data_IF_604136607904
#
_entry.id   IF_604136607904
#
_cell.length_a   1.000
_cell.length_b   1.000
_cell.length_c   1.000
_cell.angle_alpha   90.00
_cell.angle_beta   90.00
_cell.angle_gamma   90.00
#
_symmetry.space_group_name_H-M   'P 1'
#
loop_
_entity.id
_entity.type
_entity.pdbx_description
1 polymer ?
#
# COMPACT_ATOMS: atom_id res chain seq x y z
N UNK A 1 -22.04 -2.61 -16.89
CA UNK A 1 -20.95 -3.28 -15.79
C UNK A 1 -20.05 -2.79 -16.37
N UNK A 2 -19.24 -2.14 -15.31
CA UNK A 2 -17.89 -1.80 -15.19
C UNK A 2 -16.51 -2.80 -15.04
N UNK A 3 -15.55 -2.23 -15.70
CA UNK A 3 -14.55 -3.72 -15.73
C UNK A 3 -13.67 -3.36 -14.44
N UNK A 4 -13.03 -4.56 -13.76
CA UNK A 4 -12.63 -4.34 -12.83
C UNK A 4 -10.94 -3.16 -12.58
N UNK A 5 -11.04 -3.06 -12.04
CA UNK A 5 -9.64 -1.69 -11.83
C UNK A 5 -8.79 -2.47 -10.69
N UNK A 6 -7.50 -2.55 -10.98
CA UNK A 6 -6.58 -3.02 -10.16
C UNK A 6 -5.78 -2.05 -9.57
N UNK A 7 -4.79 -2.53 -8.28
CA UNK A 7 -3.99 -1.75 -7.84
C UNK A 7 -2.77 -2.93 -7.27
N UNK A 8 -1.67 -1.90 -6.94
CA UNK A 8 -0.66 -2.88 -6.61
C UNK A 8 0.22 -1.64 -5.74
N UNK A 9 0.87 -2.28 -4.03
CA UNK A 9 2.01 -1.62 -3.66
C UNK A 9 3.49 -2.23 -3.73
N UNK A 10 4.55 -1.86 -3.55
CA UNK A 10 5.71 -2.60 -3.80
C UNK A 10 6.68 -1.61 -2.81
N UNK A 11 7.46 -2.18 -2.02
CA UNK A 11 8.13 -1.70 -1.27
C UNK A 11 9.84 -2.16 -1.36
N UNK A 12 10.63 -1.64 -1.12
CA UNK A 12 12.10 -2.06 -0.87
C UNK A 12 12.29 -1.99 0.77
N UNK A 13 12.29 -2.54 1.72
CA UNK A 13 12.33 -2.36 2.81
C UNK A 13 13.71 -1.96 3.35
N UNK A 14 15.09 -2.18 2.69
CA UNK A 14 16.03 -1.76 3.55
C UNK A 14 16.53 -0.94 3.06
N UNK A 15 16.10 -0.07 1.86
CA UNK A 15 16.30 1.13 1.31
C UNK A 15 14.93 2.42 1.60
N UNK A 16 13.90 1.56 2.07
CA UNK A 16 12.76 2.19 2.73
C UNK A 16 12.37 3.51 1.34
N UNK A 17 12.12 2.46 0.35
CA UNK A 17 11.67 3.14 -0.99
C UNK A 17 10.62 1.93 -1.41
N UNK A 18 9.57 2.94 -2.14
CA UNK A 18 7.93 2.09 -2.42
C UNK A 18 7.76 3.17 -3.62
N UNK A 19 6.52 1.75 -4.48
CA UNK A 19 5.62 2.13 -5.67
C UNK A 19 4.57 1.68 -5.51
N UNK A 20 4.18 2.32 -5.98
CA UNK A 20 2.19 1.90 -6.23
C UNK A 20 1.70 2.47 -7.48
N UNK A 21 0.47 1.47 -8.04
CA UNK A 21 0.01 1.51 -9.02
C UNK A 21 -1.44 1.58 -8.80
N UNK A 22 -2.22 2.36 -9.28
CA UNK A 22 -4.02 2.48 -9.39
C UNK A 22 -4.49 2.18 -10.53
N UNK A 23 -6.00 2.08 -10.26
CA UNK A 23 -6.58 2.36 -11.61
C UNK A 23 -5.88 1.51 -13.28
N UNK A 24 -5.66 0.27 -13.15
CA UNK A 24 -4.98 -0.42 -14.10
C UNK A 24 -6.05 -1.31 -14.67
N UNK A 25 -5.79 -1.63 -15.62
CA UNK A 25 -7.08 -2.52 -16.58
C UNK A 25 -6.75 -4.37 -16.47
N UNK A 26 -5.16 -4.16 -15.41
CA UNK A 26 -5.32 -5.63 -15.42
C UNK A 26 -3.95 -5.86 -14.09
N UNK A 27 -4.56 -7.03 -13.17
CA UNK A 27 -3.27 -7.39 -12.37
C UNK A 27 -2.11 -6.80 -12.52
N UNK A 28 -1.35 -7.48 -13.58
CA UNK A 28 -0.32 -7.50 -13.79
C UNK A 28 0.54 -6.23 -14.29
N UNK A 29 -0.43 -5.44 -14.92
CA UNK A 29 -0.09 -4.24 -15.04
C UNK A 29 0.21 -3.45 -13.90
N UNK A 30 -0.85 -3.56 -13.07
CA UNK A 30 -0.53 -2.81 -11.59
C UNK A 30 0.66 -3.32 -10.79
N UNK A 31 1.12 -5.11 -11.23
CA UNK A 31 2.52 -5.19 -10.25
C UNK A 31 3.56 -4.55 -11.14
N UNK A 32 3.57 -4.61 -12.68
CA UNK A 32 5.13 -4.00 -13.54
C UNK A 32 5.18 -2.35 -13.01
N UNK A 33 3.82 -1.91 -12.77
CA UNK A 33 3.82 0.07 -12.55
C UNK A 33 4.47 -0.09 -11.37
N UNK A 34 3.70 -0.78 -9.94
CA UNK A 34 4.57 -0.51 -8.65
C UNK A 34 5.83 -0.84 -8.86
N UNK A 35 6.24 -1.69 -8.89
CA UNK A 35 7.87 -2.46 -9.46
C UNK A 35 8.40 -1.27 -9.88
N UNK A 36 8.17 -0.62 -11.15
CA UNK A 36 8.96 0.37 -12.00
C UNK A 36 8.73 2.02 -11.41
N UNK A 37 7.86 1.60 -10.42
CA UNK A 37 8.05 2.93 -9.36
C UNK A 37 8.72 3.37 -8.27
N UNK A 38 8.65 1.51 -7.43
CA UNK A 38 9.84 1.21 -6.43
C UNK A 38 11.01 1.50 -6.76
N UNK A 39 11.33 1.18 -8.15
CA UNK A 39 12.37 1.37 -8.81
C UNK A 39 13.89 0.90 -8.03
N UNK A 40 13.63 -0.12 -7.58
CA UNK A 40 14.90 -1.15 -6.79
C UNK A 40 14.74 -2.24 -7.44
N UNK A 41 16.21 -3.02 -7.15
CA UNK A 41 16.05 -4.35 -7.47
C UNK A 41 15.03 -5.33 -6.10
N UNK A 42 15.53 -4.63 -5.46
CA UNK A 42 14.86 -5.36 -4.39
C UNK A 42 13.43 -5.07 -3.65
N UNK A 43 12.85 -4.30 -4.62
CA UNK A 43 11.24 -4.15 -4.12
C UNK A 43 10.54 -5.62 -4.71
N UNK A 44 9.74 -5.91 -3.09
CA UNK A 44 8.84 -6.68 -3.67
C UNK A 44 7.35 -6.32 -3.25
N UNK A 45 6.13 -6.59 -3.84
CA UNK A 45 4.82 -6.87 -4.33
C UNK A 45 4.63 -7.06 -2.79
N UNK A 46 4.06 -5.97 -1.95
CA UNK A 46 3.69 -6.29 -0.97
C UNK A 46 2.25 -6.26 -0.31
N UNK A 47 1.32 -5.75 -1.21
CA UNK A 47 -0.13 -5.75 -1.73
C UNK A 47 -0.76 -5.76 -2.89
N UNK A 48 -1.56 -6.56 -3.43
CA UNK A 48 -2.24 -6.55 -4.56
C UNK A 48 -3.66 -6.40 -4.66
N UNK A 49 -4.59 -5.42 -5.27
CA UNK A 49 -6.21 -5.16 -4.79
C UNK A 49 -7.06 -4.97 -5.86
N UNK A 50 -8.31 -4.97 -6.32
CA UNK A 50 -9.14 -4.94 -6.53
C UNK A 50 -10.33 -4.09 -6.61
N UNK A 51 -10.92 -3.28 -6.99
CA UNK A 51 -11.69 -2.56 -6.82
C UNK A 51 -12.31 -1.91 -5.78
N UNK A 52 -11.44 -1.62 -4.49
CA UNK A 52 -11.26 -1.25 -3.59
C UNK A 52 -10.23 -0.37 -3.63
N UNK A 53 -10.19 0.46 -2.38
CA UNK A 53 -9.03 1.10 -2.08
C UNK A 53 -7.94 0.60 -0.76
N UNK A 54 -6.83 0.98 -1.03
CA UNK A 54 -5.75 0.69 -0.28
C UNK A 54 -5.23 1.84 0.87
N UNK A 55 -4.29 1.46 1.50
CA UNK A 55 -3.80 2.51 2.32
C UNK A 55 -2.20 1.60 3.45
N UNK A 56 -1.43 2.73 3.51
CA UNK A 56 -0.13 2.09 4.08
C UNK A 56 0.25 2.85 4.97
N UNK A 57 -0.10 2.95 6.34
CA UNK A 57 0.33 3.26 7.53
C UNK A 57 1.83 2.88 8.02
N UNK A 58 2.95 3.84 8.69
CA UNK A 58 3.89 3.35 9.26
C UNK A 58 4.02 4.21 10.32
N UNK A 59 4.95 3.64 11.74
CA UNK A 59 5.06 4.18 13.14
C UNK A 59 6.51 3.69 13.34
N UNK A 60 6.77 3.96 14.35
CA UNK A 60 8.08 4.15 15.10
C UNK A 60 8.04 2.64 15.90
N UNK A 61 8.45 1.58 16.05
CA UNK A 61 8.92 0.35 17.29
C UNK A 61 9.36 0.67 18.01
N UNK A 62 9.77 0.05 18.85
CA UNK A 62 10.51 0.08 19.84
C UNK A 62 11.73 -0.88 19.52
N UNK A 63 12.89 -0.11 19.82
CA UNK A 63 14.08 -0.17 18.98
C UNK A 63 14.80 0.79 18.06
N UNK A 64 13.73 1.55 17.31
CA UNK A 64 13.86 2.55 16.31
C UNK A 64 13.96 2.58 15.30
N UNK A 65 13.29 0.68 15.06
CA UNK A 65 13.15 0.84 13.66
C UNK A 65 11.57 1.16 13.53
N UNK A 66 11.10 1.16 11.76
CA UNK A 66 9.71 2.03 11.46
C UNK A 66 8.77 0.31 11.17
N UNK A 67 7.96 0.25 11.16
CA UNK A 67 6.58 -0.51 11.00
C UNK A 67 5.88 -0.01 9.93
N UNK A 68 5.60 -0.55 8.97
CA UNK A 68 4.95 -0.59 7.72
C UNK A 68 3.45 -1.44 7.62
N UNK A 69 2.37 -1.09 7.49
CA UNK A 69 0.85 -1.81 8.19
C UNK A 69 0.25 -1.29 6.38
N UNK A 70 0.14 -2.44 5.71
CA UNK A 70 -0.46 -2.59 4.52
C UNK A 70 -2.23 -2.75 3.96
N UNK A 71 -2.81 -2.58 4.13
CA UNK A 71 -4.39 -2.37 4.83
C UNK A 71 -5.47 -1.89 3.15
N UNK A 72 -6.55 -2.61 3.41
CA UNK A 72 -7.18 -2.04 2.61
C UNK A 72 -8.85 -2.47 2.79
N UNK A 73 -9.24 -1.49 2.14
CA UNK A 73 -11.16 -1.55 2.87
C UNK A 73 -11.54 -0.99 1.36
N UNK A 74 -13.57 -1.36 1.31
CA UNK A 74 -14.05 -0.56 0.45
C UNK A 74 -14.03 0.95 -0.13
N UNK A 75 -13.88 1.55 1.38
CA UNK A 75 -13.72 2.88 0.91
C UNK A 75 -12.30 3.52 1.42
N UNK A 76 -12.02 4.90 0.49
CA UNK A 76 -10.23 5.47 1.42
C UNK A 76 -10.55 5.12 2.65
N UNK A 77 -11.59 5.94 3.34
CA UNK A 77 -11.79 6.47 5.01
C UNK A 77 -11.54 4.91 5.84
N UNK A 78 -12.34 3.64 4.96
CA UNK A 78 -12.02 2.34 5.91
C UNK A 78 -10.90 1.72 5.47
N UNK A 79 -9.95 1.86 4.78
CA UNK A 79 -9.05 1.88 4.14
C UNK A 79 -7.95 2.44 5.36
N UNK A 80 -7.86 3.65 5.04
CA UNK A 80 -7.09 4.67 6.12
C UNK A 80 -7.30 4.18 8.04
N UNK A 81 -8.42 4.22 7.80
CA UNK A 81 -8.73 3.53 9.87
C UNK A 81 -8.57 2.41 9.96
N UNK A 82 -8.42 1.47 9.43
CA UNK A 82 -8.01 0.07 9.65
C UNK A 82 -6.40 0.09 9.59
N UNK A 83 -5.70 0.83 8.67
CA UNK A 83 -4.02 0.93 8.39
C UNK A 83 -3.48 1.67 9.61
N UNK A 84 -4.48 2.36 10.23
CA UNK A 84 -4.15 3.30 11.17
C UNK A 84 -4.24 2.67 12.52
N UNK A 85 -5.42 2.02 12.97
CA UNK A 85 -5.64 0.97 14.14
C UNK A 85 -4.69 -0.10 14.28
N UNK A 86 -4.24 -1.27 12.91
CA UNK A 86 -3.55 -1.77 13.40
C UNK A 86 -2.44 -1.51 13.08
N UNK A 87 -1.63 -0.39 12.59
CA UNK A 87 -0.34 0.11 12.84
C UNK A 87 0.11 0.60 14.34
N UNK A 88 -0.96 1.04 14.71
CA UNK A 88 -0.93 2.32 16.23
C UNK A 88 -1.07 0.40 17.18
N UNK A 89 -1.55 -0.64 17.20
CA UNK A 89 -0.82 -1.76 18.12
C UNK A 89 0.51 -2.39 18.30
N UNK A 90 1.09 -1.72 16.73
CA UNK A 90 2.49 -2.27 17.14
C UNK A 90 3.65 -1.05 17.29
N UNK A 91 2.71 0.21 16.97
CA UNK A 91 4.01 1.10 16.27
C UNK A 91 3.81 2.46 17.18
N UNK A 92 4.21 3.22 17.39
CA UNK A 92 3.81 4.79 17.99
C UNK A 92 3.78 5.65 16.65
N UNK A 93 2.99 6.58 16.79
CA UNK A 93 2.94 7.83 15.65
C UNK A 93 2.77 7.62 14.72
N UNK A 94 1.72 6.54 14.39
CA UNK A 94 1.50 5.95 13.29
C UNK A 94 0.70 7.27 12.74
N UNK A 95 1.43 7.29 10.87
CA UNK A 95 0.76 8.12 10.23
C UNK A 95 0.83 7.65 8.64
N UNK A 96 -0.50 8.01 7.57
CA UNK A 96 -0.34 7.43 6.29
C UNK A 96 0.16 8.06 5.65
N UNK A 97 1.41 7.17 4.80
CA UNK A 97 2.65 7.35 3.78
C UNK A 97 1.70 7.24 2.34
N UNK A 98 0.42 6.58 2.14
CA UNK A 98 0.17 6.36 0.74
C UNK A 98 -1.68 5.87 1.05
N UNK A 99 -2.19 6.21 0.24
CA UNK A 99 -4.00 6.31 0.44
C UNK A 99 -4.41 6.52 -0.98
N UNK A 100 -4.75 5.50 -1.64
CA UNK A 100 -5.22 5.24 -3.75
C UNK A 100 -6.44 4.65 -3.35
N UNK A 101 -7.14 4.32 -4.42
CA UNK A 101 -8.40 3.33 -4.84
C UNK A 101 -8.49 3.32 -5.81
N UNK A 102 -8.71 2.26 -6.06
CA UNK A 102 -8.55 1.60 -7.41
C UNK A 102 -10.00 0.97 -7.61
N UNK A 103 -11.17 1.64 -7.96
CA UNK A 103 -12.60 1.63 -8.55
C UNK A 103 -12.96 1.52 -9.67
N UNK A 104 -13.86 0.84 -10.28
CA UNK A 104 -14.15 0.82 -11.91
C UNK A 104 -15.07 2.02 -12.36
#
# INVERSE_FOLDING_TARGET
>A
QKPSSYGAVAWDEKRGLYGSASKQASKQAAIDMALQRCNSSNCEIMMEYANQCTAVAYGLEKGGTYFWQFSSGLTQSKAVRVATAKCSKRAKNCKILLSECSLP
#
